data_IF_154757206079
#
_entry.id   IF_154757206079
#
_cell.length_a   1.000
_cell.length_b   1.000
_cell.length_c   1.000
_cell.angle_alpha   90.00
_cell.angle_beta   90.00
_cell.angle_gamma   90.00
#
_symmetry.space_group_name_H-M   'P 1'
#
loop_
_entity.id
_entity.type
_entity.pdbx_description
1 polymer ?
#
# COMPACT_ATOMS: atom_id res chain seq x y z
N UNK A 1 -22.86 12.08 19.71
CA UNK A 1 -21.52 11.44 20.55
C UNK A 1 -22.20 10.26 20.07
N UNK A 2 -21.27 9.41 19.57
CA UNK A 2 -21.64 7.83 19.15
C UNK A 2 -21.71 6.73 20.75
N UNK A 3 -22.58 6.20 20.68
CA UNK A 3 -22.54 4.81 21.65
C UNK A 3 -21.03 4.49 22.29
N UNK A 4 -20.22 4.34 21.57
CA UNK A 4 -19.53 3.83 22.07
C UNK A 4 -18.44 4.63 22.78
N UNK A 5 -18.16 6.11 22.46
CA UNK A 5 -17.39 6.98 22.99
C UNK A 5 -18.30 7.60 24.66
N UNK A 6 -20.01 7.37 24.61
CA UNK A 6 -20.02 7.47 25.74
C UNK A 6 -20.16 6.49 26.83
N UNK A 7 -19.86 5.23 26.05
CA UNK A 7 -19.55 4.01 27.16
C UNK A 7 -18.13 4.17 27.64
N UNK A 8 -17.14 4.88 26.14
CA UNK A 8 -15.80 4.82 27.01
C UNK A 8 -15.71 6.11 28.11
N UNK A 9 -16.39 6.82 27.85
CA UNK A 9 -16.38 8.10 28.65
C UNK A 9 -17.17 7.73 30.16
N UNK A 10 -18.06 7.03 30.08
CA UNK A 10 -18.42 6.16 31.63
C UNK A 10 -17.66 5.53 32.39
N UNK A 11 -16.89 4.61 31.43
CA UNK A 11 -15.87 3.51 32.02
C UNK A 11 -14.32 4.77 32.53
N UNK A 12 -13.78 5.63 31.60
CA UNK A 12 -13.09 6.41 32.36
C UNK A 12 -13.26 7.20 33.35
N UNK A 13 -14.55 7.98 33.93
CA UNK A 13 -14.87 8.29 34.98
C UNK A 13 -15.21 7.33 36.35
N UNK A 14 -15.80 6.10 35.86
CA UNK A 14 -15.74 4.98 37.21
C UNK A 14 -14.31 4.89 37.54
N UNK A 15 -13.71 4.64 36.36
CA UNK A 15 -12.01 4.32 36.96
C UNK A 15 -11.56 5.17 37.88
N UNK A 16 -11.87 6.06 37.84
CA UNK A 16 -11.54 7.50 38.49
C UNK A 16 -12.42 8.31 40.08
N UNK A 17 -13.36 7.46 40.13
CA UNK A 17 -14.31 7.22 41.55
C UNK A 17 -13.77 7.05 42.59
N UNK A 18 -13.76 7.96 43.65
CA UNK A 18 -13.04 7.44 44.94
C UNK A 18 -11.58 8.19 45.07
N UNK A 19 -10.80 7.93 43.85
CA UNK A 19 -9.32 8.39 44.06
C UNK A 19 -9.07 9.48 44.23
N UNK A 20 -7.93 9.76 44.95
CA UNK A 20 -7.04 10.93 45.13
C UNK A 20 -7.04 11.49 43.38
N UNK A 21 -6.81 12.73 43.40
CA UNK A 21 -5.94 13.28 42.43
C UNK A 21 -4.90 13.21 42.01
N UNK A 22 -3.38 12.93 43.31
CA UNK A 22 -2.47 11.89 43.01
C UNK A 22 -2.48 10.55 42.33
N UNK A 23 -3.78 9.97 42.72
CA UNK A 23 -3.84 8.58 42.08
C UNK A 23 -4.20 8.68 40.69
N UNK A 24 -5.60 9.39 40.44
CA UNK A 24 -5.72 9.90 39.07
C UNK A 24 -4.72 10.03 38.32
N UNK A 25 -4.01 10.76 38.56
CA UNK A 25 -2.55 11.23 37.91
C UNK A 25 -1.70 10.55 38.01
N UNK A 26 -1.80 9.41 38.82
CA UNK A 26 -0.31 7.86 38.16
C UNK A 26 -1.76 6.95 37.22
N UNK A 27 -2.72 6.72 37.69
CA UNK A 27 -3.45 6.40 36.27
C UNK A 27 -3.65 6.12 34.86
N UNK A 28 -3.58 7.85 34.73
CA UNK A 28 -3.24 9.14 33.87
C UNK A 28 -1.96 8.42 33.09
N UNK A 29 -1.12 8.87 33.70
CA UNK A 29 0.36 8.18 33.64
C UNK A 29 1.01 6.76 32.80
N UNK A 30 0.01 5.64 33.77
CA UNK A 30 -0.04 4.51 33.51
C UNK A 30 -0.66 4.22 32.10
N UNK A 31 -1.97 4.79 31.81
CA UNK A 31 -2.68 4.87 30.53
C UNK A 31 -2.52 5.28 29.34
N UNK A 32 -1.35 6.23 29.98
CA UNK A 32 -0.51 6.96 28.45
C UNK A 32 0.55 6.23 28.37
N UNK A 33 1.26 5.55 29.05
CA UNK A 33 2.69 4.67 28.47
C UNK A 33 2.11 3.42 28.36
N UNK A 34 0.35 2.80 28.89
CA UNK A 34 0.21 1.57 28.02
C UNK A 34 -0.18 1.83 26.38
N UNK A 35 -0.80 2.73 25.99
CA UNK A 35 -1.49 3.53 25.19
C UNK A 35 -0.51 3.47 23.84
N UNK A 36 1.21 4.09 24.51
CA UNK A 36 2.04 4.32 23.87
C UNK A 36 3.18 2.70 23.76
N UNK A 37 2.92 1.83 24.35
CA UNK A 37 3.42 1.07 24.37
C UNK A 37 2.72 0.01 22.99
N UNK A 38 1.51 -0.13 23.18
CA UNK A 38 0.86 -0.69 22.25
C UNK A 38 1.11 0.20 21.05
N UNK A 39 0.77 1.38 20.94
CA UNK A 39 1.00 2.00 19.84
C UNK A 39 2.11 1.90 18.66
N UNK A 40 3.33 1.42 19.72
CA UNK A 40 4.83 0.80 19.29
C UNK A 40 4.90 -0.46 18.90
N UNK A 41 4.01 -1.41 19.45
CA UNK A 41 4.27 -2.73 19.47
C UNK A 41 3.33 -2.82 18.14
N UNK A 42 1.66 -2.80 17.85
CA UNK A 42 1.54 -2.22 16.83
C UNK A 42 2.12 -2.03 15.53
N UNK A 43 3.15 -0.72 15.48
CA UNK A 43 3.72 -0.49 14.35
C UNK A 43 4.86 -1.17 14.15
N UNK A 44 5.54 -2.10 14.82
CA UNK A 44 6.65 -2.99 15.00
C UNK A 44 6.08 -4.10 14.12
N UNK A 45 4.52 -4.53 13.94
CA UNK A 45 4.15 -6.05 14.11
C UNK A 45 3.90 -5.48 12.80
N UNK A 46 3.03 -4.49 12.02
CA UNK A 46 3.06 -4.09 10.93
C UNK A 46 4.00 -3.42 10.22
N UNK A 47 5.09 -3.49 10.63
CA UNK A 47 6.54 -3.19 9.87
C UNK A 47 6.69 -4.59 9.26
N UNK A 48 6.83 -5.59 10.26
CA UNK A 48 7.45 -6.98 9.73
C UNK A 48 6.33 -7.67 9.17
N UNK A 49 5.32 -7.72 9.14
CA UNK A 49 3.99 -8.66 8.80
C UNK A 49 3.10 -8.20 8.19
N UNK A 50 3.40 -6.86 7.01
CA UNK A 50 2.53 -6.16 6.70
C UNK A 50 1.53 -6.82 5.50
N UNK A 51 1.76 -8.28 5.31
CA UNK A 51 0.70 -9.27 4.68
C UNK A 51 -0.65 -9.34 5.85
N UNK A 52 -0.48 -8.69 6.62
CA UNK A 52 -1.79 -9.38 7.84
C UNK A 52 -2.60 -8.30 7.83
N UNK A 53 -2.32 -7.22 7.14
CA UNK A 53 -2.94 -6.25 7.10
C UNK A 53 -3.28 -5.77 5.59
N UNK A 54 -2.92 -6.44 4.36
CA UNK A 54 -3.50 -6.35 3.14
C UNK A 54 -4.60 -6.11 2.85
N UNK A 55 -5.51 -6.92 3.60
CA UNK A 55 -7.13 -7.25 3.30
C UNK A 55 -7.62 -5.84 3.46
N UNK A 56 -7.54 -4.90 4.43
CA UNK A 56 -7.74 -3.46 4.61
C UNK A 56 -7.71 -2.63 3.06
N UNK A 57 -7.18 -3.20 1.88
CA UNK A 57 -6.73 -2.23 0.66
C UNK A 57 -7.72 -2.80 -0.48
N UNK A 58 -8.32 -4.35 -0.04
CA UNK A 58 -8.86 -5.16 -1.31
C UNK A 58 -9.77 -4.47 -1.68
N UNK A 59 -9.60 -4.13 -3.49
CA UNK A 59 -10.50 -3.24 -3.98
C UNK A 59 -11.40 -4.36 -4.78
N UNK A 60 -12.70 -3.52 -5.08
CA UNK A 60 -13.85 -4.91 -5.36
C UNK A 60 -13.75 -5.49 -6.50
N UNK A 61 -12.70 -5.55 -7.59
CA UNK A 61 -12.68 -6.51 -8.12
C UNK A 61 -11.37 -7.76 -7.54
N UNK A 62 -10.95 -7.70 -6.64
CA UNK A 62 -9.87 -8.35 -5.54
C UNK A 62 -11.13 -9.65 -4.75
N UNK A 63 -12.58 -8.50 -4.09
CA UNK A 63 -12.98 -8.77 -3.88
C UNK A 63 -13.84 -10.37 -4.42
N UNK A 64 -14.25 -9.65 -5.30
CA UNK A 64 -15.16 -10.87 -6.73
C UNK A 64 -14.19 -12.33 -7.07
N UNK A 65 -13.00 -11.24 -7.77
CA UNK A 65 -11.81 -13.05 -7.35
C UNK A 65 -12.19 -14.16 -6.06
N UNK A 66 -12.27 -13.22 -5.02
CA UNK A 66 -12.22 -14.03 -3.49
C UNK A 66 -13.26 -15.29 -3.71
N UNK A 67 -14.86 -14.48 -3.77
CA UNK A 67 -15.72 -14.91 -4.04
C UNK A 67 -15.88 -16.07 -5.30
N UNK A 68 -15.07 -16.26 -6.04
CA UNK A 68 -14.78 -17.08 -6.97
C UNK A 68 -13.70 -18.42 -6.87
N UNK A 69 -12.97 -18.22 -5.48
CA UNK A 69 -11.88 -19.30 -4.47
C UNK A 69 -10.71 -18.86 -5.49
N UNK A 70 -10.42 -17.75 -6.35
CA UNK A 70 -9.09 -17.45 -6.82
C UNK A 70 -8.53 -16.20 -5.14
N UNK A 71 -7.29 -16.81 -5.54
CA UNK A 71 -6.72 -16.16 -4.84
C UNK A 71 -5.65 -15.28 -5.74
N UNK A 72 -6.31 -13.97 -5.08
CA UNK A 72 -5.63 -12.17 -5.90
C UNK A 72 -4.23 -12.08 -5.77
N UNK A 73 -3.79 -12.53 -4.47
CA UNK A 73 -2.46 -12.75 -4.32
C UNK A 73 -1.40 -13.44 -5.51
N UNK A 74 0.05 -13.09 -5.60
CA UNK A 74 0.87 -13.78 -6.10
C UNK A 74 1.46 -14.87 -5.34
N UNK A 75 1.54 -16.02 -6.63
CA UNK A 75 2.00 -17.40 -5.54
C UNK A 75 3.30 -16.80 -4.78
N UNK A 76 4.30 -16.39 -5.94
CA UNK A 76 5.67 -15.74 -5.35
C UNK A 76 5.71 -14.98 -4.20
N UNK A 77 4.36 -14.03 -3.51
CA UNK A 77 4.65 -13.64 -2.63
C UNK A 77 4.07 -14.12 -1.25
N UNK A 78 3.27 -14.93 -1.39
CA UNK A 78 2.98 -16.28 -0.55
C UNK A 78 4.34 -16.92 0.25
N UNK A 79 4.95 -17.36 -1.32
CA UNK A 79 6.65 -18.22 -0.61
C UNK A 79 7.49 -17.10 -0.44
N UNK A 80 7.34 -16.18 -0.77
CA UNK A 80 8.70 -15.47 -0.37
C UNK A 80 8.42 -15.11 1.28
N UNK A 81 7.12 -14.20 1.52
CA UNK A 81 6.18 -14.31 2.91
C UNK A 81 6.65 -15.50 3.28
N UNK A 82 5.96 -16.98 3.14
CA UNK A 82 6.09 -17.58 4.15
C UNK A 82 7.95 -17.84 4.58
N UNK A 83 8.66 -17.98 3.59
CA UNK A 83 10.32 -18.12 3.95
C UNK A 83 10.86 -17.23 4.60
N UNK A 84 10.19 -15.90 4.94
CA UNK A 84 10.46 -15.16 5.99
C UNK A 84 10.19 -15.27 7.61
N UNK A 85 8.65 -15.77 7.02
CA UNK A 85 8.45 -16.23 8.63
C UNK A 85 8.65 -17.35 9.09
N UNK A 86 8.96 -18.27 8.41
CA UNK A 86 10.06 -20.09 8.95
C UNK A 86 11.16 -19.29 9.24
N UNK A 87 12.09 -18.22 8.75
CA UNK A 87 13.28 -18.04 9.47
C UNK A 87 13.22 -17.29 10.66
N UNK A 88 12.15 -16.85 10.76
CA UNK A 88 11.43 -16.44 12.50
C UNK A 88 10.93 -17.30 13.11
N UNK A 89 11.36 -18.27 12.74
CA UNK A 89 10.49 -19.92 13.30
C UNK A 89 8.98 -20.17 13.45
N UNK A 90 8.32 -18.92 12.41
CA UNK A 90 7.14 -19.08 12.61
C UNK A 90 6.07 -19.54 11.47
N UNK A 91 5.10 -20.04 11.88
CA UNK A 91 4.04 -20.76 11.06
C UNK A 91 4.17 -20.05 9.13
N UNK A 92 4.29 -20.89 8.06
CA UNK A 92 4.43 -20.23 7.11
C UNK A 92 3.58 -19.05 6.74
N UNK A 93 2.98 -18.30 5.85
CA UNK A 93 1.92 -17.30 5.62
C UNK A 93 0.68 -18.33 4.46
N UNK A 94 -0.52 -18.71 4.75
CA UNK A 94 -1.37 -19.45 4.52
C UNK A 94 -2.05 -19.03 2.70
N UNK A 95 -1.36 -17.14 2.96
CA UNK A 95 -2.19 -16.67 1.98
C UNK A 95 -3.77 -16.29 1.59
N UNK A 96 -4.20 -16.46 3.11
CA UNK A 96 -5.69 -16.46 3.24
C UNK A 96 -6.26 -15.65 4.18
N UNK A 97 -7.54 -15.18 4.54
CA UNK A 97 -8.14 -14.82 5.59
C UNK A 97 -8.77 -15.53 6.68
N UNK A 98 -8.18 -15.41 7.83
CA UNK A 98 -8.16 -16.20 8.62
C UNK A 98 -6.81 -16.70 9.49
N UNK A 99 -6.58 -16.20 10.41
CA UNK A 99 -5.34 -16.08 10.85
C UNK A 99 -4.69 -17.56 11.06
N UNK A 100 -3.60 -17.29 10.34
CA UNK A 100 -2.91 -18.96 10.34
C UNK A 100 -2.37 -18.72 11.74
N UNK A 101 -1.71 -19.75 12.23
CA UNK A 101 -1.36 -20.53 13.61
C UNK A 101 -0.34 -19.78 14.55
N UNK A 102 0.09 -18.91 13.83
CA UNK A 102 1.45 -18.43 14.24
C UNK A 102 0.59 -16.60 14.78
N UNK A 103 1.06 -16.94 16.36
CA UNK A 103 1.21 -15.32 17.53
C UNK A 103 2.06 -14.95 16.77
N UNK A 104 2.08 -14.05 15.92
CA UNK A 104 3.34 -13.46 15.18
C UNK A 104 3.16 -11.92 16.08
N UNK A 105 2.12 -11.42 16.87
CA UNK A 105 2.01 -10.36 17.75
C UNK A 105 2.23 -10.59 18.73
N UNK A 106 2.17 -12.05 19.51
CA UNK A 106 3.04 -12.22 20.74
C UNK A 106 4.29 -12.47 20.41
N UNK A 107 5.07 -13.20 19.20
CA UNK A 107 6.29 -12.79 18.75
C UNK A 107 6.96 -12.04 19.31
N UNK A 108 6.61 -10.56 18.53
CA UNK A 108 6.66 -9.19 18.39
C UNK A 108 6.96 -8.63 19.87
N UNK A 109 5.83 -8.89 20.84
CA UNK A 109 5.92 -8.88 22.52
C UNK A 109 7.00 -9.22 23.27
N UNK A 110 7.59 -10.54 22.78
CA UNK A 110 8.33 -11.21 23.25
C UNK A 110 10.07 -10.48 22.66
N UNK A 111 9.68 -9.99 22.00
CA UNK A 111 11.20 -9.58 21.14
C UNK A 111 11.25 -8.34 21.98
N UNK A 112 10.43 -7.50 21.82
CA UNK A 112 10.61 -6.31 22.56
C UNK A 112 10.44 -6.35 24.24
N UNK A 113 9.93 -6.92 24.87
CA UNK A 113 10.43 -7.96 25.81
C UNK A 113 11.87 -7.87 26.34
N UNK A 114 12.26 -8.66 25.68
CA UNK A 114 13.38 -9.50 25.53
C UNK A 114 14.51 -8.37 25.28
N UNK A 115 13.89 -7.39 25.20
CA UNK A 115 14.91 -5.64 24.66
C UNK A 115 15.92 -5.79 23.61
N UNK A 116 14.99 -6.73 22.56
CA UNK A 116 15.52 -7.20 21.34
C UNK A 116 14.84 -6.09 20.01
N UNK A 117 13.95 -5.14 20.90
CA UNK A 117 13.80 -3.81 19.71
C UNK A 117 14.66 -3.42 18.42
N UNK A 118 15.94 -3.12 18.50
CA UNK A 118 16.70 -3.17 17.78
C UNK A 118 17.21 -4.11 16.62
N UNK A 119 17.15 -4.96 17.01
CA UNK A 119 16.77 -6.18 16.07
C UNK A 119 16.01 -6.43 15.23
N UNK A 120 14.51 -6.09 16.06
CA UNK A 120 13.11 -5.97 15.21
C UNK A 120 13.34 -4.81 14.30
N UNK A 121 13.65 -4.02 14.64
CA UNK A 121 13.75 -2.19 13.84
C UNK A 121 14.78 -2.90 12.30
N UNK A 122 16.03 -3.73 12.43
CA UNK A 122 16.93 -4.20 11.75
C UNK A 122 16.33 -4.90 10.43
N UNK A 123 15.80 -5.71 11.31
CA UNK A 123 14.69 -7.00 10.44
C UNK A 123 13.55 -6.16 9.42
N UNK A 124 13.04 -5.24 10.10
CA UNK A 124 12.31 -4.22 9.48
C UNK A 124 12.00 -3.74 8.28
N UNK A 125 13.73 -3.05 8.40
CA UNK A 125 14.33 -2.38 7.39
C UNK A 125 15.04 -3.00 6.46
N UNK A 126 15.58 -4.19 6.91
CA UNK A 126 16.21 -5.22 5.73
C UNK A 126 15.05 -5.77 4.66
N UNK A 127 13.91 -5.60 5.11
CA UNK A 127 12.63 -6.37 4.70
C UNK A 127 12.02 -5.41 3.51
N UNK A 128 11.85 -4.43 4.13
CA UNK A 128 11.64 -3.03 2.84
C UNK A 128 12.10 -3.01 2.17
N UNK A 129 13.95 -2.85 2.36
CA UNK A 129 14.96 -2.37 1.23
C UNK A 129 14.81 -3.60 0.38
N UNK A 130 14.88 -4.93 0.93
CA UNK A 130 14.32 -6.08 0.04
C UNK A 130 13.30 -6.33 -1.15
N UNK A 131 11.91 -5.69 -0.38
CA UNK A 131 11.01 -5.81 -1.63
C UNK A 131 10.86 -4.07 -2.01
N UNK A 132 11.52 -2.78 -2.14
CA UNK A 132 11.56 -2.39 -2.43
C UNK A 132 12.81 -2.46 -3.84
N UNK A 133 14.33 -2.78 -3.68
CA UNK A 133 14.94 -3.49 -4.32
C UNK A 133 14.14 -4.43 -5.41
N UNK A 134 13.66 -5.12 -4.98
CA UNK A 134 12.74 -6.66 -5.85
C UNK A 134 11.15 -5.80 -6.70
N UNK A 135 11.03 -4.78 -6.30
CA UNK A 135 10.13 -3.70 -6.74
C UNK A 135 10.78 -2.84 -8.09
N UNK A 136 11.72 -2.61 -7.79
CA UNK A 136 12.77 -1.81 -9.29
C UNK A 136 13.43 -2.86 -9.91
N UNK A 137 13.48 -4.13 -9.83
CA UNK A 137 14.13 -5.36 -10.34
C UNK A 137 12.73 -5.68 -11.54
N UNK A 138 11.91 -5.85 -10.97
CA UNK A 138 10.59 -6.61 -11.35
C UNK A 138 9.69 -5.60 -12.47
N UNK A 139 9.59 -4.52 -12.37
CA UNK A 139 9.34 -2.79 -12.46
C UNK A 139 10.38 -2.46 -13.96
N UNK A 140 10.14 -3.18 -14.92
CA UNK A 140 11.49 -2.48 -15.83
C UNK A 140 10.82 -1.51 -16.08
N UNK A 141 12.27 -0.92 -15.84
CA UNK A 141 12.25 0.80 -16.53
C UNK A 141 11.71 1.07 -17.74
N UNK A 142 11.62 2.59 -18.12
CA UNK A 142 11.50 2.85 -19.34
C UNK A 142 13.14 2.47 -19.92
N UNK A 143 14.09 2.77 -19.35
CA UNK A 143 14.98 2.51 -20.57
C UNK A 143 15.66 0.37 -20.40
N UNK A 144 14.77 -0.06 -20.13
CA UNK A 144 14.63 -1.52 -20.24
C UNK A 144 13.56 -2.01 -21.05
N UNK A 145 12.88 -1.19 -21.49
CA UNK A 145 11.38 -1.59 -22.53
C UNK A 145 12.01 -1.12 -23.94
N UNK A 146 12.01 -1.76 -25.04
CA UNK A 146 13.04 -1.38 -26.37
C UNK A 146 12.02 -0.44 -27.43
N UNK A 147 12.15 0.76 -27.47
CA UNK A 147 11.26 1.41 -28.41
C UNK A 147 10.19 1.03 -29.31
N UNK A 148 10.90 -0.06 -29.77
CA UNK A 148 9.81 -0.66 -30.74
C UNK A 148 8.27 -1.63 -29.64
N UNK A 149 8.76 -1.86 -28.59
CA UNK A 149 8.10 -2.17 -27.99
C UNK A 149 6.90 -1.86 -26.94
N UNK A 150 7.50 -0.22 -26.65
CA UNK A 150 6.93 0.70 -25.77
C UNK A 150 5.56 0.92 -26.12
N UNK A 151 4.98 0.80 -27.53
CA UNK A 151 3.60 1.18 -27.27
C UNK A 151 2.69 -0.61 -26.92
N UNK A 152 3.35 -1.61 -27.06
CA UNK A 152 2.27 -2.54 -27.19
C UNK A 152 2.54 -2.69 -25.16
N UNK A 153 3.58 -2.03 -24.85
CA UNK A 153 3.16 -2.18 -23.34
C UNK A 153 2.39 -1.27 -22.52
N UNK A 154 1.95 -0.29 -23.30
CA UNK A 154 1.60 0.82 -23.27
C UNK A 154 -0.02 0.31 -23.43
N UNK A 155 -0.62 -0.61 -24.61
CA UNK A 155 -1.57 -1.03 -24.83
C UNK A 155 -1.86 -1.84 -23.71
N UNK A 156 -0.78 -2.66 -23.17
CA UNK A 156 -1.14 -3.74 -22.06
C UNK A 156 -1.77 -3.15 -21.15
N UNK A 157 -0.69 -2.43 -20.48
CA UNK A 157 -1.33 -1.53 -19.58
C UNK A 157 -2.61 -0.35 -19.49
N UNK A 158 -3.19 -0.48 -20.74
CA UNK A 158 -4.51 0.77 -20.63
C UNK A 158 -5.34 -0.30 -20.56
N UNK A 159 -5.42 -1.21 -21.43
CA UNK A 159 -6.08 -2.54 -21.37
C UNK A 159 -6.65 -2.61 -20.07
N UNK A 160 -5.57 -2.97 -18.72
CA UNK A 160 -5.83 -3.43 -17.79
C UNK A 160 -6.34 -1.83 -17.01
N UNK A 161 -5.73 -0.71 -16.88
CA UNK A 161 -6.52 0.50 -16.30
C UNK A 161 -7.55 0.41 -16.57
N UNK A 162 -8.15 0.22 -18.09
CA UNK A 162 -9.49 0.90 -18.41
C UNK A 162 -9.96 0.00 -17.66
N UNK A 163 -9.80 -1.33 -17.51
CA UNK A 163 -10.88 -2.12 -16.72
C UNK A 163 -10.93 -2.52 -15.03
N UNK A 164 -10.09 -1.67 -14.23
CA UNK A 164 -9.91 -1.11 -12.88
C UNK A 164 -11.00 0.10 -12.71
N UNK A 165 -11.20 0.84 -14.14
CA UNK A 165 -11.95 2.39 -13.90
C UNK A 165 -13.16 2.79 -14.64
N UNK A 166 -13.34 1.92 -15.00
CA UNK A 166 -14.76 1.85 -16.13
C UNK A 166 -15.98 2.90 -15.55
N UNK A 167 -16.31 3.70 -15.83
CA UNK A 167 -17.48 4.55 -15.45
C UNK A 167 -17.33 5.83 -14.62
N UNK A 168 -16.28 5.94 -14.25
CA UNK A 168 -15.83 7.41 -13.47
C UNK A 168 -15.47 8.49 -14.51
N UNK A 169 -14.88 8.01 -15.35
CA UNK A 169 -14.57 9.46 -16.42
C UNK A 169 -14.69 9.47 -18.37
N UNK A 170 -14.56 10.10 -18.74
CA UNK A 170 -14.37 10.17 -20.06
C UNK A 170 -13.51 8.79 -20.96
N UNK A 171 -13.93 8.40 -21.93
CA UNK A 171 -12.56 7.56 -22.74
C UNK A 171 -11.25 7.99 -22.95
N UNK A 172 -11.83 9.41 -23.41
CA UNK A 172 -10.29 10.37 -23.67
C UNK A 172 -9.88 10.74 -21.98
N UNK A 173 -10.26 11.09 -20.86
CA UNK A 173 -10.05 11.24 -19.86
C UNK A 173 -8.52 9.66 -19.39
N UNK A 174 -9.74 9.04 -19.36
CA UNK A 174 -9.16 7.71 -18.92
C UNK A 174 -8.13 7.07 -19.70
N UNK A 175 -7.65 7.51 -21.02
CA UNK A 175 -6.78 7.26 -21.65
C UNK A 175 -5.63 8.19 -21.48
N UNK A 176 -5.39 9.47 -21.24
CA UNK A 176 -4.54 10.29 -21.09
C UNK A 176 -4.21 10.24 -19.62
N UNK A 177 -5.13 9.64 -18.74
CA UNK A 177 -4.69 9.56 -17.17
C UNK A 177 -3.75 8.06 -16.91
N UNK A 178 -4.38 7.16 -17.71
CA UNK A 178 -3.62 5.76 -17.75
C UNK A 178 -2.12 5.99 -18.52
N UNK A 179 -1.84 6.85 -19.73
CA UNK A 179 -0.64 6.86 -20.55
C UNK A 179 0.03 7.85 -19.25
N UNK A 180 -0.93 8.55 -19.26
CA UNK A 180 0.57 9.68 -18.03
C UNK A 180 0.77 9.20 -16.22
N UNK A 181 -0.12 8.38 -16.06
CA UNK A 181 -0.21 7.00 -15.22
C UNK A 181 1.63 5.52 -15.71
N UNK A 182 1.07 5.51 -16.45
CA UNK A 182 2.20 4.24 -17.10
C UNK A 182 3.64 5.10 -16.97
N UNK A 183 3.94 6.17 -17.64
CA UNK A 183 5.47 6.68 -17.60
C UNK A 183 5.56 7.60 -16.36
N UNK A 184 4.67 7.83 -15.35
CA UNK A 184 4.87 8.26 -13.84
C UNK A 184 5.10 6.44 -13.11
N UNK A 185 4.80 5.46 -12.99
CA UNK A 185 5.32 4.22 -12.51
C UNK A 185 6.34 3.57 -13.44
N UNK A 186 6.61 4.29 -14.27
CA UNK A 186 8.24 3.69 -15.24
C UNK A 186 9.54 4.30 -14.78
N UNK A 187 9.13 5.69 -14.06
CA UNK A 187 9.58 6.36 -13.29
C UNK A 187 10.76 7.43 -14.87
N UNK A 188 9.85 7.53 -15.86
CA UNK A 188 10.46 8.25 -17.01
C UNK A 188 11.03 9.96 -16.39
N UNK A 189 12.25 9.94 -17.00
CA UNK A 189 13.05 11.30 -16.69
C UNK A 189 12.10 12.50 -16.92
N UNK A 190 11.82 13.82 -16.20
CA UNK A 190 11.30 14.69 -16.32
C UNK A 190 11.83 15.32 -18.02
N UNK A 191 12.71 15.35 -18.33
CA UNK A 191 13.15 15.66 -19.58
C UNK A 191 12.40 14.77 -20.44
N UNK A 192 12.49 13.60 -20.94
CA UNK A 192 11.52 12.80 -21.55
C UNK A 192 9.90 12.39 -21.51
N UNK A 193 9.58 12.76 -20.16
CA UNK A 193 8.42 12.18 -19.76
C UNK A 193 7.38 12.85 -20.71
N UNK A 194 7.29 14.23 -20.99
CA UNK A 194 5.91 14.57 -21.87
C UNK A 194 6.08 14.38 -23.02
N UNK A 195 7.60 14.40 -23.73
CA UNK A 195 7.38 13.92 -25.02
C UNK A 195 7.03 12.38 -25.23
N UNK A 196 7.46 11.62 -24.87
CA UNK A 196 6.76 10.33 -24.62
C UNK A 196 4.98 9.77 -24.12
N UNK A 197 4.58 11.09 -23.17
CA UNK A 197 3.72 11.25 -23.22
C UNK A 197 2.61 11.22 -24.38
N UNK A 198 2.92 12.57 -24.64
CA UNK A 198 2.73 13.00 -25.99
C UNK A 198 2.65 12.31 -27.37
N UNK A 199 3.60 11.44 -27.33
CA UNK A 199 3.69 10.73 -28.92
C UNK A 199 2.77 9.27 -28.16
N UNK A 200 2.58 8.91 -27.64
CA UNK A 200 1.40 7.44 -27.05
C UNK A 200 0.02 7.90 -27.65
N UNK A 201 -0.06 9.72 -26.71
CA UNK A 201 -1.49 10.17 -27.07
C UNK A 201 -2.03 10.38 -29.11
N UNK A 202 -0.54 10.93 -29.59
CA UNK A 202 -0.76 11.01 -30.99
C UNK A 202 -0.97 9.75 -31.66
N UNK A 203 -0.02 8.87 -31.07
CA UNK A 203 -0.37 7.49 -31.85
C UNK A 203 -1.92 6.84 -31.54
N UNK A 204 -2.23 7.20 -30.50
CA UNK A 204 -3.80 6.54 -30.09
C UNK A 204 -5.05 7.25 -30.93
N UNK A 205 -4.41 9.05 -31.25
CA UNK A 205 -5.64 9.77 -31.37
C UNK A 205 -4.42 10.89 -33.11
N UNK A 206 -4.21 9.96 -33.78
CA UNK A 206 -3.41 10.60 -34.93
C UNK A 206 -4.43 11.85 -35.53
N UNK A 207 -5.43 11.92 -35.63
CA UNK A 207 -6.35 12.81 -36.07
C UNK A 207 -6.65 14.02 -35.13
N UNK A 208 -6.04 13.87 -33.96
CA UNK A 208 -6.48 15.34 -33.19
C UNK A 208 -4.94 16.20 -33.20
N UNK A 209 -5.23 17.53 -32.80
CA UNK A 209 -4.60 18.68 -32.66
C UNK A 209 -3.62 18.95 -31.97
N UNK A 210 -2.15 19.01 -32.24
CA UNK A 210 -1.27 18.77 -30.87
C UNK A 210 -1.50 19.56 -29.96
N UNK A 211 -2.54 20.86 -29.44
CA UNK A 211 -2.47 21.55 -28.87
C UNK A 211 -3.70 20.82 -27.92
N UNK A 212 -4.85 20.49 -28.68
CA UNK A 212 -5.26 19.40 -28.01
C UNK A 212 -4.86 18.30 -26.51
N UNK A 213 -3.90 17.51 -27.63
CA UNK A 213 -3.12 16.00 -26.69
C UNK A 213 -2.54 17.20 -25.42
N UNK A 214 -1.59 18.41 -25.45
CA UNK A 214 -1.30 18.66 -24.83
C UNK A 214 -2.50 19.39 -23.36
N UNK A 215 -3.46 20.19 -23.99
CA UNK A 215 -4.40 20.55 -22.96
C UNK A 215 -4.98 18.80 -22.21
N UNK A 216 -5.26 17.36 -22.73
CA UNK A 216 -5.40 16.77 -21.97
C UNK A 216 -4.18 16.17 -21.05
N UNK A 217 -2.74 16.15 -21.99
CA UNK A 217 -1.95 16.06 -20.87
C UNK A 217 -1.53 17.07 -19.57
N UNK A 218 -1.94 17.99 -19.37
CA UNK A 218 -2.20 19.05 -18.47
C UNK A 218 -3.04 18.58 -17.33
N UNK A 219 -4.72 18.70 -18.35
CA UNK A 219 -5.19 17.71 -16.99
C UNK A 219 -4.49 16.42 -16.36
N UNK A 220 -4.13 15.82 -17.13
CA UNK A 220 -3.71 14.42 -16.29
C UNK A 220 -2.69 14.92 -15.27
N UNK A 221 -1.58 15.56 -15.60
CA UNK A 221 -0.71 16.25 -14.62
C UNK A 221 -1.55 16.84 -13.59
N UNK A 222 -2.15 17.76 -13.69
CA UNK A 222 -2.76 18.34 -12.46
C UNK A 222 -3.62 17.15 -11.39
N UNK A 223 -4.19 16.55 -11.98
CA UNK A 223 -4.97 15.35 -11.18
C UNK A 223 -3.73 14.29 -10.49
N UNK A 224 -2.85 13.80 -11.20
CA UNK A 224 -1.91 13.03 -10.14
C UNK A 224 -1.23 13.81 -9.46
N UNK A 225 -1.08 15.47 -9.85
CA UNK A 225 -0.25 16.45 -8.83
C UNK A 225 -1.45 16.12 -7.74
N UNK A 226 -2.41 16.24 -7.94
CA UNK A 226 -3.78 16.40 -6.59
C UNK A 226 -3.83 14.89 -6.13
N UNK A 227 -3.19 13.92 -6.50
CA UNK A 227 -3.53 12.93 -5.89
C UNK A 227 -2.54 12.05 -4.89
N UNK A 228 -1.36 12.54 -5.30
CA UNK A 228 0.25 12.28 -4.62
C UNK A 228 0.86 13.02 -4.20
N UNK A 229 0.41 14.56 -4.26
CA UNK A 229 1.05 15.76 -3.12
C UNK A 229 0.17 16.26 -2.15
N UNK A 230 -1.10 16.06 -2.73
CA UNK A 230 -2.18 16.69 -1.69
C UNK A 230 -2.27 15.88 -0.63
#
# INVERSE_FOLDING_TARGET
MNRAKEEERLRHAEAREGLTAEQVADLDRHEVEETASKARLAGLHARLFPEEYGFYYDDSVDAKRRARGENPMSQDYIDRTSGRRQALGLAPYSGGYGGGESDTQGWVRRMVHDGRQDELLALADRYAEEDERRRREETPTLEGIPPEKLGAEVDAYLLDWKGSRLGQWSKEETEVLGIYGFFLGKNASEKVFESLVLRELRRLNPAEEEDTLRGRMGFAKSYWIEAYCG
#
